data_IF_306389685595
#
_entry.id   IF_306389685595
#
_cell.length_a   1.000
_cell.length_b   1.000
_cell.length_c   1.000
_cell.angle_alpha   90.00
_cell.angle_beta   90.00
_cell.angle_gamma   90.00
#
_symmetry.space_group_name_H-M   'P 1'
#
loop_
_entity.id
_entity.type
_entity.pdbx_description
1 polymer ?
#
# COMPACT_ATOMS: atom_id res chain seq x y z
N UNK A 1 -44.09 -26.97 -62.03
CA UNK A 1 -43.65 -26.54 -62.55
C UNK A 1 -44.00 -25.05 -61.42
N UNK A 2 -43.13 -25.18 -60.38
CA UNK A 2 -43.65 -23.95 -59.60
C UNK A 2 -42.50 -23.98 -58.83
N UNK A 3 -41.53 -22.79 -59.03
CA UNK A 3 -41.03 -21.89 -58.32
C UNK A 3 -40.78 -21.89 -56.83
N UNK A 4 -40.03 -22.20 -55.74
CA UNK A 4 -40.37 -22.24 -54.35
C UNK A 4 -39.42 -21.08 -54.31
N UNK A 5 -39.07 -20.11 -54.00
CA UNK A 5 -38.41 -18.97 -52.99
C UNK A 5 -38.05 -19.67 -51.66
N UNK A 6 -36.94 -20.04 -51.34
CA UNK A 6 -36.26 -20.20 -50.54
C UNK A 6 -36.41 -18.70 -49.52
N UNK A 7 -36.91 -17.91 -49.10
CA UNK A 7 -36.52 -17.24 -47.53
C UNK A 7 -36.48 -17.36 -46.12
N UNK A 8 -35.12 -18.11 -45.97
CA UNK A 8 -35.08 -18.05 -44.50
C UNK A 8 -34.97 -16.85 -44.06
N UNK A 9 -35.80 -16.81 -42.81
CA UNK A 9 -36.10 -15.83 -41.97
C UNK A 9 -34.57 -16.57 -41.02
N UNK A 10 -33.54 -15.33 -40.64
CA UNK A 10 -32.70 -15.89 -39.99
C UNK A 10 -33.48 -14.83 -38.76
N UNK A 11 -33.99 -15.24 -37.72
CA UNK A 11 -34.20 -14.86 -36.49
C UNK A 11 -33.13 -14.61 -35.39
N UNK A 12 -32.34 -13.66 -35.43
CA UNK A 12 -31.12 -13.44 -34.59
C UNK A 12 -31.93 -13.16 -33.38
N UNK A 13 -31.72 -13.85 -32.30
CA UNK A 13 -31.35 -13.67 -31.17
C UNK A 13 -30.28 -12.87 -30.90
N UNK A 14 -30.57 -12.23 -30.46
CA UNK A 14 -29.67 -10.86 -29.47
C UNK A 14 -29.53 -11.63 -27.79
N UNK A 15 -29.22 -12.76 -27.73
CA UNK A 15 -29.04 -12.56 -26.21
C UNK A 15 -28.38 -11.06 -25.80
N UNK A 16 -29.01 -10.40 -25.15
CA UNK A 16 -28.05 -8.87 -24.70
C UNK A 16 -27.29 -9.41 -23.27
N UNK A 17 -26.58 -10.02 -23.54
CA UNK A 17 -25.22 -10.06 -21.70
C UNK A 17 -25.46 -8.93 -21.19
N UNK A 18 -26.51 -8.45 -20.60
CA UNK A 18 -26.52 -7.47 -19.51
C UNK A 18 -25.37 -7.25 -18.62
N UNK A 19 -24.04 -6.96 -18.90
CA UNK A 19 -22.98 -6.85 -17.59
C UNK A 19 -23.64 -5.87 -16.68
N UNK A 20 -24.25 -6.08 -15.38
CA UNK A 20 -24.15 -5.65 -14.42
C UNK A 20 -22.75 -5.22 -14.08
N UNK A 21 -22.42 -4.36 -14.39
CA UNK A 21 -21.19 -3.67 -13.48
C UNK A 21 -21.67 -3.45 -12.46
N UNK A 22 -21.60 -4.59 -11.10
CA UNK A 22 -21.58 -4.20 -9.78
C UNK A 22 -20.46 -3.44 -9.12
N UNK A 23 -20.76 -2.37 -9.78
CA UNK A 23 -19.80 -1.22 -8.64
C UNK A 23 -19.79 -1.01 -7.28
N UNK A 24 -18.59 -2.21 -7.14
CA UNK A 24 -18.43 -2.53 -5.63
C UNK A 24 -18.09 -0.85 -5.71
N UNK A 25 -18.78 -0.25 -5.00
CA UNK A 25 -18.12 1.54 -4.56
C UNK A 25 -16.94 0.69 -3.44
N UNK A 26 -15.75 1.03 -3.64
CA UNK A 26 -15.25 1.02 -2.76
C UNK A 26 -15.20 1.96 -1.94
N UNK A 27 -15.59 1.95 -0.67
CA UNK A 27 -15.83 2.77 0.36
C UNK A 27 -14.48 2.86 0.70
N UNK A 28 -13.82 4.65 0.14
CA UNK A 28 -12.77 5.08 0.30
C UNK A 28 -12.97 6.23 2.23
N UNK A 29 -12.03 5.08 2.92
CA UNK A 29 -12.17 5.52 4.22
C UNK A 29 -12.03 7.08 4.36
N UNK A 30 -12.85 7.75 5.47
CA UNK A 30 -12.59 8.84 5.56
C UNK A 30 -11.81 9.65 6.00
N UNK A 31 -10.97 10.49 6.03
CA UNK A 31 -10.03 11.36 6.31
C UNK A 31 -10.37 11.05 8.07
N UNK A 32 -11.07 11.04 8.74
CA UNK A 32 -11.20 11.11 10.07
C UNK A 32 -10.56 9.50 10.68
N UNK A 33 -11.13 8.30 9.86
CA UNK A 33 -10.96 7.26 9.59
C UNK A 33 -9.67 6.61 9.64
N UNK A 34 -9.00 7.29 9.14
CA UNK A 34 -6.96 7.14 8.35
C UNK A 34 -6.37 7.67 9.32
N UNK A 35 -6.77 8.75 9.85
CA UNK A 35 -6.01 9.37 11.45
C UNK A 35 -6.43 8.56 12.52
N UNK A 36 -7.45 7.89 12.88
CA UNK A 36 -7.24 7.37 13.73
C UNK A 36 -6.91 6.39 14.03
N UNK A 37 -6.56 5.74 12.83
CA UNK A 37 -5.59 4.36 12.55
C UNK A 37 -4.25 4.74 12.66
N UNK A 38 -3.66 5.72 11.96
CA UNK A 38 -2.54 6.30 12.20
C UNK A 38 -2.20 6.22 13.56
N UNK A 39 -2.64 6.96 14.26
CA UNK A 39 -2.81 7.29 15.72
C UNK A 39 -2.22 5.86 16.17
N UNK A 40 -2.90 4.68 15.69
CA UNK A 40 -2.99 3.66 16.82
C UNK A 40 -1.73 2.96 15.91
N UNK A 41 -1.42 2.74 14.84
CA UNK A 41 -0.30 2.15 14.45
C UNK A 41 1.34 3.22 14.84
N UNK A 42 1.10 4.43 15.12
CA UNK A 42 2.17 4.41 15.62
C UNK A 42 2.27 4.76 17.13
N UNK A 43 1.41 4.42 17.65
CA UNK A 43 1.81 3.74 19.07
C UNK A 43 2.58 2.31 18.90
N UNK A 44 1.51 1.40 18.17
CA UNK A 44 2.69 0.37 18.03
C UNK A 44 3.76 0.42 17.30
N UNK A 45 3.72 1.18 16.80
CA UNK A 45 5.18 1.58 15.87
C UNK A 45 6.75 1.47 17.29
N UNK A 46 6.06 2.77 17.77
CA UNK A 46 7.06 3.47 18.64
C UNK A 46 7.52 2.29 19.85
N UNK A 47 6.37 1.22 20.40
CA UNK A 47 6.31 0.08 21.13
C UNK A 47 7.22 -0.66 20.89
N UNK A 48 7.62 -1.04 19.37
CA UNK A 48 8.26 -1.88 19.09
C UNK A 48 10.04 -1.79 19.69
N UNK A 49 10.17 -0.61 19.89
CA UNK A 49 11.94 -0.45 20.66
C UNK A 49 12.31 0.85 20.62
N UNK A 50 12.73 1.16 21.53
CA UNK A 50 13.64 2.44 21.51
C UNK A 50 13.98 3.22 20.25
N UNK A 51 14.88 2.45 18.88
CA UNK A 51 15.61 2.57 18.41
C UNK A 51 14.55 3.10 17.55
N UNK A 52 13.11 2.73 17.43
CA UNK A 52 11.92 3.23 16.30
C UNK A 52 11.57 4.43 16.98
N UNK A 53 11.63 4.68 18.26
CA UNK A 53 11.06 5.76 18.75
C UNK A 53 12.51 7.23 18.02
N UNK A 54 13.67 6.83 18.24
CA UNK A 54 14.50 7.73 17.70
C UNK A 54 14.34 8.05 16.04
N UNK A 55 13.96 7.04 15.36
CA UNK A 55 13.77 6.99 14.34
C UNK A 55 12.78 7.83 14.15
N UNK A 56 11.26 7.50 14.35
CA UNK A 56 10.05 8.38 14.44
C UNK A 56 10.49 10.02 14.55
N UNK A 57 11.43 10.29 15.46
CA UNK A 57 11.72 11.88 16.00
C UNK A 57 12.88 12.31 15.12
N UNK A 58 13.87 11.65 14.47
CA UNK A 58 14.68 11.89 13.36
C UNK A 58 14.60 11.99 11.87
N UNK A 59 13.01 11.56 11.72
CA UNK A 59 12.88 11.39 10.48
C UNK A 59 12.31 12.64 10.00
N UNK A 60 12.84 13.26 8.81
CA UNK A 60 11.84 14.39 8.15
C UNK A 60 10.39 14.51 7.84
N UNK A 61 10.36 13.19 7.75
CA UNK A 61 8.67 12.87 7.19
C UNK A 61 8.20 10.92 7.31
N UNK A 62 7.50 10.36 7.54
CA UNK A 62 7.15 9.33 7.57
C UNK A 62 6.13 8.51 6.82
N UNK A 63 5.73 7.78 5.70
CA UNK A 63 4.86 7.49 5.31
C UNK A 63 4.39 5.96 6.04
N UNK A 64 3.07 6.94 6.92
CA UNK A 64 2.61 5.46 7.52
C UNK A 64 1.26 5.03 6.73
N UNK A 65 1.34 3.79 6.45
CA UNK A 65 -0.13 3.22 6.33
C UNK A 65 -0.47 1.27 6.99
N UNK A 66 -1.28 2.51 7.34
CA UNK A 66 -2.36 1.58 8.67
C UNK A 66 -3.02 0.46 8.09
N UNK A 67 -3.43 -0.72 8.80
CA UNK A 67 -3.60 -1.83 8.02
C UNK A 67 -4.23 -2.08 6.47
N UNK A 68 -3.17 -2.42 5.91
CA UNK A 68 -2.90 -2.99 4.71
C UNK A 68 -3.67 -3.94 4.50
N UNK A 69 -4.46 -4.77 3.51
CA UNK A 69 -4.76 -6.00 3.60
C UNK A 69 -4.34 -6.59 2.24
N UNK A 70 -4.02 -7.44 2.13
CA UNK A 70 -3.09 -8.45 1.65
C UNK A 70 -4.04 -9.68 1.45
N UNK A 71 -4.60 -10.26 0.07
CA UNK A 71 -5.20 -11.45 -0.10
C UNK A 71 -4.79 -12.06 -1.25
N UNK A 72 -5.23 -12.87 -1.46
CA UNK A 72 -4.82 -14.30 -2.83
C UNK A 72 -4.92 -15.21 -3.03
N UNK A 73 -4.81 -16.32 -4.00
CA UNK A 73 -4.83 -17.37 -4.40
C UNK A 73 -3.63 -17.99 -5.22
N UNK A 74 -3.32 -17.50 -6.11
CA UNK A 74 -2.14 -17.88 -6.88
C UNK A 74 -1.66 -16.54 -7.38
N UNK A 75 -2.55 -15.20 -7.27
CA UNK A 75 -1.98 -13.91 -7.78
C UNK A 75 -2.47 -13.06 -6.10
N UNK A 76 -1.54 -12.35 -5.81
CA UNK A 76 -2.09 -11.67 -4.46
C UNK A 76 -2.24 -10.47 -5.32
N UNK A 77 -3.10 -9.59 -4.04
CA UNK A 77 -3.28 -8.13 -3.92
C UNK A 77 -3.60 -7.47 -2.80
N UNK A 78 -2.69 -6.86 -2.47
CA UNK A 78 -2.36 -5.45 -1.51
C UNK A 78 -3.32 -4.44 -2.02
N UNK A 79 -3.73 -3.66 -0.29
CA UNK A 79 -4.17 -2.02 -0.93
C UNK A 79 -4.50 -1.82 0.86
N UNK A 80 -3.86 -0.08 0.63
CA UNK A 80 -4.11 0.13 2.33
C UNK A 80 -4.63 1.80 1.91
N UNK A 81 -4.57 2.93 2.74
CA UNK A 81 -4.68 3.90 3.05
C UNK A 81 -4.17 4.45 3.75
N UNK A 82 -3.51 5.63 3.72
CA UNK A 82 -2.56 6.18 4.67
C UNK A 82 -2.07 7.50 4.80
N UNK A 83 -1.37 8.18 5.49
CA UNK A 83 -0.89 9.22 5.02
C UNK A 83 0.87 9.64 5.82
N UNK A 84 1.23 10.40 4.64
CA UNK A 84 2.90 11.02 4.79
C UNK A 84 2.61 12.08 6.69
N UNK A 85 3.53 11.64 7.26
CA UNK A 85 3.62 12.54 8.38
C UNK A 85 4.53 13.34 8.61
N UNK A 86 4.47 14.84 8.70
CA UNK A 86 5.88 15.52 9.06
C UNK A 86 5.79 16.29 10.63
N UNK A 87 6.45 16.05 11.70
CA UNK A 87 6.32 16.38 12.33
C UNK A 87 5.27 16.00 13.19
N UNK A 88 5.01 14.29 12.77
CA UNK A 88 3.67 13.83 13.34
C UNK A 88 2.59 13.90 13.28
N UNK A 89 2.42 14.68 12.06
CA UNK A 89 0.95 15.51 11.63
C UNK A 89 0.57 14.87 10.10
N UNK A 90 -0.56 14.18 9.82
CA UNK A 90 -0.98 13.99 8.38
C UNK A 90 -0.85 15.53 7.52
N UNK A 91 -0.08 15.23 6.47
CA UNK A 91 0.11 16.30 5.58
C UNK A 91 -0.40 15.81 3.95
N UNK A 92 -0.33 14.89 4.15
CA UNK A 92 -0.87 14.14 2.59
C UNK A 92 -1.35 12.98 2.37
N UNK A 93 -2.09 12.12 2.01
CA UNK A 93 -3.17 11.30 2.20
C UNK A 93 -2.17 10.16 0.86
N UNK A 94 -2.49 9.09 0.90
CA UNK A 94 -2.23 7.81 -0.08
C UNK A 94 -2.54 7.24 0.25
N UNK A 95 -2.62 5.92 -1.07
CA UNK A 95 -3.20 4.66 -1.24
C UNK A 95 -1.89 4.11 -1.73
N UNK A 96 -1.58 2.82 -1.44
CA UNK A 96 -0.57 1.87 -1.59
C UNK A 96 -1.54 0.97 -2.06
N UNK A 97 -1.12 0.45 -3.20
CA UNK A 97 -1.45 -1.05 -4.33
C UNK A 97 -0.39 -1.70 -4.55
N UNK A 98 -0.16 -2.91 -3.88
CA UNK A 98 0.79 -4.11 -4.73
C UNK A 98 0.44 -5.26 -5.36
N UNK A 99 0.87 -5.71 -6.30
CA UNK A 99 0.04 -7.16 -7.03
C UNK A 99 1.51 -7.77 -6.77
N UNK A 100 1.50 -9.41 -6.53
CA UNK A 100 2.67 -10.13 -6.01
C UNK A 100 1.87 -11.52 -6.62
N UNK A 101 2.83 -12.22 -7.25
CA UNK A 101 2.99 -13.70 -7.62
C UNK A 101 3.25 -14.51 -6.88
N UNK A 102 2.88 -15.45 -6.73
CA UNK A 102 3.37 -15.99 -5.41
C UNK A 102 2.55 -17.33 -4.70
N UNK A 103 2.26 -18.46 -4.45
CA UNK A 103 1.92 -19.22 -3.55
C UNK A 103 1.67 -18.48 -2.35
N UNK A 104 0.99 -17.53 -2.40
CA UNK A 104 0.03 -16.42 -1.51
C UNK A 104 -1.69 -16.92 -1.02
N UNK A 105 -1.78 -18.16 -0.26
CA UNK A 105 -2.68 -18.89 -0.01
C UNK A 105 -3.04 -18.27 1.45
N UNK A 106 -4.22 -17.46 1.08
CA UNK A 106 -4.70 -16.23 2.86
C UNK A 106 -5.11 -15.06 2.41
N UNK A 107 -5.09 -15.07 3.78
CA UNK A 107 -5.45 -13.28 3.99
C UNK A 107 -4.81 -12.62 5.04
N UNK A 108 -4.51 -11.71 4.77
CA UNK A 108 -3.21 -11.27 5.58
C UNK A 108 -3.34 -9.67 5.92
N UNK A 109 -3.20 -9.58 7.34
CA UNK A 109 -3.12 -7.25 7.22
C UNK A 109 -1.85 -7.16 8.46
N UNK A 110 -1.05 -5.98 7.94
CA UNK A 110 -0.08 -5.72 8.44
C UNK A 110 0.14 -3.59 8.08
N UNK A 111 0.56 -3.56 9.00
CA UNK A 111 0.87 -1.91 8.98
C UNK A 111 2.78 -2.05 8.51
N UNK A 112 2.41 -0.68 7.47
CA UNK A 112 3.90 -0.31 7.13
C UNK A 112 4.27 1.08 7.47
N UNK A 113 5.41 1.65 7.67
CA UNK A 113 6.30 2.53 7.73
C UNK A 113 7.32 2.95 6.86
N UNK A 114 7.24 4.17 5.88
CA UNK A 114 8.61 4.63 5.40
C UNK A 114 8.96 6.11 6.23
N UNK A 115 10.43 5.81 6.64
CA UNK A 115 11.19 6.68 7.04
C UNK A 115 12.12 7.74 6.17
N UNK A 116 11.87 9.03 5.89
CA UNK A 116 12.68 9.65 5.25
C UNK A 116 13.69 10.26 6.04
N UNK A 117 14.56 10.18 6.00
CA UNK A 117 15.97 10.47 7.11
C UNK A 117 16.06 11.62 6.50
N UNK A 118 16.14 12.16 5.43
CA UNK A 118 16.41 13.83 5.04
C UNK A 118 15.37 14.14 4.24
N UNK A 119 15.50 15.68 4.05
CA UNK A 119 14.86 16.31 3.89
C UNK A 119 14.68 16.39 1.84
N UNK A 120 15.62 15.88 1.99
CA UNK A 120 16.00 15.75 0.01
C UNK A 120 14.93 14.48 -0.12
N UNK A 121 15.10 13.44 0.54
CA UNK A 121 14.42 12.26 0.24
C UNK A 121 12.78 12.45 0.22
N UNK A 122 12.29 13.14 1.19
CA UNK A 122 11.17 13.64 1.43
C UNK A 122 10.82 14.06 0.30
N UNK A 123 11.40 15.33 -0.32
CA UNK A 123 10.98 16.22 -1.18
C UNK A 123 10.88 15.41 -2.64
N UNK A 124 11.89 14.43 -2.96
CA UNK A 124 11.61 13.54 -3.98
C UNK A 124 10.61 12.86 -4.04
N UNK A 125 10.07 11.97 -2.77
CA UNK A 125 8.73 11.48 -2.78
C UNK A 125 7.67 12.33 -3.12
N UNK A 126 7.79 13.61 -2.26
CA UNK A 126 6.67 14.37 -2.61
C UNK A 126 6.66 15.13 -4.23
N UNK A 127 7.32 15.40 -4.84
CA UNK A 127 7.46 15.61 -6.47
C UNK A 127 6.02 14.78 -7.44
N UNK A 128 6.57 13.84 -7.03
CA UNK A 128 5.56 12.86 -7.83
C UNK A 128 4.18 12.29 -7.11
N UNK A 129 2.90 12.18 -7.93
CA UNK A 129 2.14 11.75 -7.93
C UNK A 129 1.73 9.93 -7.88
N UNK A 130 3.02 9.47 -8.18
CA UNK A 130 3.01 7.63 -7.41
C UNK A 130 4.27 7.49 -7.81
N UNK A 131 4.61 6.64 -6.90
CA UNK A 131 5.99 6.05 -6.88
C UNK A 131 5.81 4.30 -6.39
N UNK A 132 6.73 3.63 -7.21
CA UNK A 132 6.95 2.43 -7.30
C UNK A 132 7.84 2.34 -6.42
N UNK A 133 8.42 1.27 -5.38
CA UNK A 133 9.18 0.91 -4.60
C UNK A 133 9.75 -0.16 -5.10
N UNK A 134 11.01 0.48 -5.20
CA UNK A 134 12.11 -0.72 -5.77
C UNK A 134 13.12 -0.29 -6.82
N UNK A 135 11.68 0.44 -7.99
CA UNK A 135 12.38 0.83 -8.92
C UNK A 135 11.82 2.61 -9.18
N UNK A 136 11.32 3.49 -8.40
CA UNK A 136 11.65 4.64 -8.62
C UNK A 136 12.32 5.31 -7.15
N UNK A 137 12.17 4.31 -5.88
CA UNK A 137 12.55 5.01 -4.43
C UNK A 137 13.45 3.80 -4.12
N UNK A 138 14.91 3.30 -4.08
CA UNK A 138 15.83 3.02 -3.29
C UNK A 138 15.24 2.70 -1.97
N UNK A 139 15.23 1.52 -0.94
CA UNK A 139 14.64 1.78 0.14
C UNK A 139 15.41 0.56 1.50
N UNK A 140 16.18 0.57 2.52
CA UNK A 140 16.50 -0.19 2.78
C UNK A 140 15.22 -1.32 4.09
N UNK A 141 14.92 -2.41 4.03
CA UNK A 141 14.21 -3.15 4.67
C UNK A 141 14.73 -3.10 6.48
N UNK A 142 13.60 -2.47 7.32
CA UNK A 142 14.47 -2.89 8.78
C UNK A 142 13.27 -4.02 9.36
N UNK A 143 13.96 -5.05 9.94
CA UNK A 143 13.43 -6.38 10.58
C UNK A 143 13.02 -5.72 12.17
N UNK A 144 12.18 -5.99 12.49
CA UNK A 144 11.52 -6.18 14.09
C UNK A 144 12.21 -6.29 15.21
N UNK A 145 12.82 -7.26 14.86
CA UNK A 145 14.31 -8.16 15.59
C UNK A 145 15.49 -7.45 16.00
N UNK A 146 15.65 -6.56 15.04
CA UNK A 146 16.90 -5.90 14.34
C UNK A 146 17.18 -4.49 15.54
N UNK A 147 18.53 -4.59 16.06
CA UNK A 147 19.26 -3.41 17.14
C UNK A 147 20.00 -2.42 15.74
N UNK A 148 18.64 -1.60 15.19
CA UNK A 148 19.24 -0.61 14.78
C UNK A 148 20.07 0.14 15.52
N UNK A 149 21.30 0.08 15.23
CA UNK A 149 22.16 1.33 16.04
C UNK A 149 22.37 2.29 15.17
N UNK A 150 20.91 3.47 15.68
CA UNK A 150 20.81 4.56 14.69
C UNK A 150 21.79 5.48 15.75
N UNK A 151 23.40 5.51 14.95
CA UNK A 151 23.99 6.19 14.77
C UNK A 151 24.38 6.93 13.71
N UNK A 152 23.96 8.21 13.76
CA UNK A 152 24.36 9.13 12.61
C UNK A 152 25.38 8.84 11.65
N UNK A 153 26.21 8.04 11.33
CA UNK A 153 26.98 7.19 10.47
C UNK A 153 26.87 6.34 9.89
N UNK A 154 25.69 5.44 10.09
CA UNK A 154 24.70 4.18 9.57
C UNK A 154 24.01 4.31 8.62
N UNK A 155 23.35 5.57 8.31
CA UNK A 155 22.54 6.27 7.59
C UNK A 155 23.21 5.99 5.96
N UNK A 156 23.46 4.83 5.74
CA UNK A 156 23.74 5.04 4.01
C UNK A 156 22.55 5.32 3.31
N UNK A 157 20.97 4.99 3.54
CA UNK A 157 19.98 4.90 2.84
C UNK A 157 19.01 6.03 3.28
N UNK A 158 18.80 6.58 2.01
CA UNK A 158 18.03 8.15 2.59
C UNK A 158 16.31 7.38 3.36
N UNK A 159 16.20 6.40 2.93
CA UNK A 159 14.74 6.03 3.10
C UNK A 159 14.69 4.41 3.95
N UNK A 160 14.10 4.27 4.89
CA UNK A 160 14.02 2.72 5.82
C UNK A 160 12.66 2.41 5.77
N UNK A 161 12.36 1.09 5.41
CA UNK A 161 10.91 0.60 5.32
C UNK A 161 10.83 -0.08 6.40
N UNK A 162 9.71 -0.44 7.32
CA UNK A 162 9.03 -1.38 8.17
C UNK A 162 7.77 -1.79 8.02
N UNK A 163 8.07 -2.77 8.22
CA UNK A 163 6.35 -3.89 8.25
C UNK A 163 6.44 -4.44 9.74
N UNK A 164 4.92 -3.97 10.45
CA UNK A 164 4.65 -4.40 11.76
C UNK A 164 3.08 -4.49 11.74
N UNK A 165 2.51 -5.13 13.10
CA UNK A 165 1.35 -5.75 13.73
C UNK A 165 0.90 -6.72 12.37
N UNK A 166 1.73 -7.50 12.10
CA UNK A 166 0.90 -8.23 11.36
C UNK A 166 -0.17 -9.47 12.08
N UNK A 167 -1.17 -9.46 11.12
CA UNK A 167 -2.24 -10.43 11.50
C UNK A 167 -2.20 -11.60 10.32
N UNK A 168 -2.40 -12.81 10.98
CA UNK A 168 -2.87 -13.62 9.58
C UNK A 168 -1.75 -15.04 9.51
N UNK A 169 -1.75 -15.19 8.04
CA UNK A 169 -1.21 -16.43 7.68
C UNK A 169 0.54 -15.52 7.33
N UNK A 170 1.29 -15.23 7.55
CA UNK A 170 2.30 -14.58 7.49
C UNK A 170 3.92 -15.52 6.33
N UNK A 171 3.32 -15.21 5.22
CA UNK A 171 4.42 -15.49 3.82
C UNK A 171 4.82 -14.20 3.56
N UNK A 172 6.01 -13.49 3.67
CA UNK A 172 6.36 -12.97 2.62
C UNK A 172 6.10 -11.50 2.20
N UNK A 173 5.68 -10.87 3.70
CA UNK A 173 5.51 -9.52 2.65
C UNK A 173 6.63 -8.77 2.43
N UNK A 174 7.29 -8.33 1.25
CA UNK A 174 7.33 -6.99 0.58
C UNK A 174 6.92 -5.70 0.52
N UNK A 175 7.69 -4.83 0.42
CA UNK A 175 7.44 -3.52 0.30
C UNK A 175 7.78 -3.00 -1.34
N UNK A 176 8.36 -4.11 -1.73
CA UNK A 176 8.88 -4.11 -3.21
C UNK A 176 7.77 -4.03 -3.97
N UNK A 177 7.52 -3.20 -5.40
CA UNK A 177 6.69 -3.13 -6.27
C UNK A 177 5.47 -2.68 -5.74
N UNK A 178 5.22 -2.19 -4.68
CA UNK A 178 4.40 -1.47 -4.07
C UNK A 178 3.84 -0.24 -4.85
N UNK A 179 2.98 -0.26 -5.21
CA UNK A 179 2.55 1.27 -5.95
C UNK A 179 2.14 2.36 -4.73
N UNK A 180 2.56 3.74 -4.28
CA UNK A 180 2.36 4.83 -3.64
C UNK A 180 1.57 5.85 -4.79
N UNK A 181 0.53 6.24 -4.55
CA UNK A 181 -0.38 6.94 -5.06
C UNK A 181 -1.07 8.16 -4.48
N UNK A 182 -1.26 9.35 -4.26
CA UNK A 182 -1.79 10.36 -3.48
C UNK A 182 -3.30 10.41 -4.01
N UNK A 183 -3.92 10.82 -3.26
CA UNK A 183 -5.10 10.73 -2.88
C UNK A 183 -5.75 11.94 -2.39
N UNK A 184 -6.88 12.50 -2.91
CA UNK A 184 -7.76 13.65 -2.08
C UNK A 184 -8.44 12.74 -0.65
N UNK A 185 -8.31 13.15 -0.02
CA UNK A 185 -9.13 13.18 1.34
C UNK A 185 -9.81 14.49 2.35
#
# INVERSE_FOLDING_TARGET
MKNSSRRQFIIASSVGLACTTIGTTANAASRSRIDSRIKIAMRELANLGPNFSKLINSSAGILMMPKVRSGGLMFGTSYGEGALLIGQAPVEYYSVAAASFGMQVGWQKYSSAMFFTSENSLARFRRNDGWTLGADLGYTMIDQGEVIDIDSNTYSDDVYGVIFGQEGLHFGVTLEGSKYSRITR
#
